data_IF_648173432313
#
_entry.id   IF_648173432313
#
_cell.length_a   1.000
_cell.length_b   1.000
_cell.length_c   1.000
_cell.angle_alpha   90.00
_cell.angle_beta   90.00
_cell.angle_gamma   90.00
#
_symmetry.space_group_name_H-M   'P 1'
#
loop_
_entity.id
_entity.type
_entity.pdbx_description
1 polymer ?
#
# COMPACT_ATOMS: atom_id res chain seq x y z
N UNK A 1 -8.66 39.06 74.39
CA UNK A 1 -7.06 39.55 73.99
C UNK A 1 -7.11 39.01 72.84
N UNK A 2 -6.27 40.13 71.90
CA UNK A 2 -6.50 40.58 70.40
C UNK A 2 -4.91 40.16 70.15
N UNK A 3 -4.33 39.38 69.94
CA UNK A 3 -2.92 38.92 69.29
C UNK A 3 -2.68 39.69 68.11
N UNK A 4 -1.81 40.75 68.92
CA UNK A 4 -1.34 41.91 67.33
C UNK A 4 -0.38 41.00 66.40
N UNK A 5 -0.72 40.47 65.13
CA UNK A 5 -0.04 40.17 64.28
C UNK A 5 1.52 41.17 64.04
N UNK A 6 2.90 40.85 64.57
CA UNK A 6 3.64 42.16 64.16
C UNK A 6 3.88 41.98 62.75
N UNK A 7 4.02 43.42 62.49
CA UNK A 7 4.57 43.35 60.89
C UNK A 7 5.94 42.59 60.70
N UNK A 8 5.65 41.58 59.83
CA UNK A 8 6.60 40.74 59.03
C UNK A 8 8.14 42.04 58.56
N UNK A 9 9.07 41.64 59.09
CA UNK A 9 10.20 42.53 58.26
C UNK A 9 10.21 42.10 56.80
N UNK A 10 9.70 43.16 55.96
CA UNK A 10 9.79 43.22 53.80
C UNK A 10 10.83 42.29 53.59
N UNK A 11 11.92 41.95 54.21
CA UNK A 11 12.88 41.52 53.69
C UNK A 11 12.86 39.57 53.83
N UNK A 12 11.53 39.18 54.74
CA UNK A 12 11.79 37.68 55.19
C UNK A 12 10.42 37.49 53.97
N UNK A 13 9.42 38.01 53.90
CA UNK A 13 8.68 37.86 52.68
C UNK A 13 9.30 37.53 51.39
N UNK A 14 9.83 38.28 51.22
CA UNK A 14 10.72 38.66 49.85
C UNK A 14 11.72 36.94 49.85
N UNK A 15 12.35 36.76 50.71
CA UNK A 15 13.36 35.63 50.61
C UNK A 15 12.34 34.02 50.73
N UNK A 16 11.17 34.13 51.30
CA UNK A 16 10.37 33.33 51.49
C UNK A 16 9.62 32.97 49.78
N UNK A 17 8.98 33.97 49.17
CA UNK A 17 8.81 34.16 47.56
C UNK A 17 10.37 34.06 46.60
N UNK A 18 11.16 34.73 47.02
CA UNK A 18 12.38 33.69 46.18
C UNK A 18 12.18 31.95 46.20
N UNK A 19 11.97 31.96 47.24
CA UNK A 19 12.24 30.30 47.62
C UNK A 19 11.24 29.49 47.16
N UNK A 20 10.36 29.79 47.43
CA UNK A 20 8.74 29.44 46.67
C UNK A 20 9.09 29.42 44.98
N UNK A 21 9.34 30.67 44.21
CA UNK A 21 9.59 30.54 42.77
C UNK A 21 10.93 29.43 42.16
N UNK A 22 11.78 28.97 43.21
CA UNK A 22 13.01 28.30 42.67
C UNK A 22 12.41 27.17 43.36
N UNK A 23 11.62 26.49 43.74
CA UNK A 23 10.78 25.17 44.18
C UNK A 23 9.76 25.15 42.78
N UNK A 24 9.04 25.97 42.46
CA UNK A 24 7.91 25.98 41.04
C UNK A 24 8.67 26.14 39.90
N UNK A 25 10.07 26.70 39.69
CA UNK A 25 10.74 26.70 38.19
C UNK A 25 11.72 25.19 38.35
N UNK A 26 11.98 24.63 39.62
CA UNK A 26 12.46 23.51 39.52
C UNK A 26 11.74 22.35 39.00
N UNK A 27 10.63 22.58 39.36
CA UNK A 27 9.11 21.88 39.22
C UNK A 27 8.56 22.06 37.68
N UNK A 28 8.82 22.88 37.57
CA UNK A 28 7.86 23.28 36.28
C UNK A 28 9.51 22.68 35.26
N UNK A 29 10.43 23.06 34.77
CA UNK A 29 11.52 22.28 34.32
C UNK A 29 11.27 20.93 34.61
N UNK A 30 11.35 20.20 35.81
CA UNK A 30 10.91 19.17 35.64
C UNK A 30 9.88 18.16 34.76
N UNK A 31 8.47 18.88 34.74
CA UNK A 31 7.58 18.26 34.07
C UNK A 31 7.73 18.85 32.48
N UNK A 32 8.44 20.04 32.27
CA UNK A 32 8.88 20.45 30.79
C UNK A 32 9.67 19.28 30.40
N UNK A 33 11.11 18.92 31.10
CA UNK A 33 11.43 18.07 30.50
C UNK A 33 11.02 16.47 30.34
N UNK A 34 10.30 15.67 31.18
CA UNK A 34 8.89 14.91 31.11
C UNK A 34 8.28 14.83 29.91
N UNK A 35 7.45 15.85 29.80
CA UNK A 35 6.79 16.03 28.71
C UNK A 35 7.31 15.86 27.26
N UNK A 36 8.32 16.67 27.39
CA UNK A 36 9.33 16.15 26.25
C UNK A 36 10.24 14.56 26.00
N UNK A 37 10.24 14.33 26.86
CA UNK A 37 10.88 12.70 27.27
C UNK A 37 9.67 12.24 26.45
N UNK A 38 8.32 12.08 27.17
CA UNK A 38 7.22 11.46 26.64
C UNK A 38 6.96 11.61 25.44
N UNK A 39 7.33 12.73 24.90
CA UNK A 39 6.83 13.01 23.12
C UNK A 39 7.87 12.59 22.42
N UNK A 40 8.86 12.28 22.87
CA UNK A 40 9.98 11.05 21.62
C UNK A 40 9.81 9.98 21.85
N UNK A 41 9.53 9.39 23.39
CA UNK A 41 9.04 8.06 23.43
C UNK A 41 8.05 7.59 22.29
N UNK A 42 6.90 8.71 22.43
CA UNK A 42 6.17 8.50 21.57
C UNK A 42 6.50 8.56 19.84
N UNK A 43 6.97 9.08 19.68
CA UNK A 43 7.76 9.53 18.35
C UNK A 43 8.59 8.34 18.08
N UNK A 44 9.25 7.41 19.06
CA UNK A 44 9.79 6.86 18.57
C UNK A 44 9.05 5.20 18.23
N UNK A 45 8.37 5.04 18.99
CA UNK A 45 7.01 3.88 18.90
C UNK A 45 6.42 4.11 17.80
N UNK A 46 5.86 4.83 17.52
CA UNK A 46 5.41 5.81 15.96
C UNK A 46 5.99 5.14 14.92
N UNK A 47 7.45 5.39 14.76
CA UNK A 47 8.15 5.11 13.66
C UNK A 47 8.47 3.47 13.73
N UNK A 48 8.73 2.88 15.14
CA UNK A 48 8.67 1.58 15.21
C UNK A 48 7.44 0.70 14.54
N UNK A 49 6.17 1.56 14.82
CA UNK A 49 5.10 1.19 14.30
C UNK A 49 4.99 0.67 12.53
N UNK A 50 5.70 2.46 11.85
CA UNK A 50 5.29 2.08 11.10
C UNK A 50 6.34 1.39 9.86
N UNK A 51 7.53 1.41 10.55
CA UNK A 51 8.65 0.46 10.14
C UNK A 51 8.14 -1.15 10.37
N UNK A 52 7.47 -1.58 10.61
CA UNK A 52 7.22 -2.82 11.28
C UNK A 52 5.50 -2.58 9.82
N UNK A 53 4.96 -2.00 9.91
CA UNK A 53 3.85 -2.19 8.86
C UNK A 53 4.08 -1.97 7.69
N UNK A 54 5.26 -1.72 7.43
CA UNK A 54 5.88 -1.11 6.48
C UNK A 54 6.56 -2.25 5.30
N UNK A 55 7.40 -3.39 6.62
CA UNK A 55 7.50 -4.88 6.57
C UNK A 55 6.76 -6.01 6.20
N UNK A 56 5.58 -5.38 6.42
CA UNK A 56 4.44 -6.58 6.55
C UNK A 56 3.94 -6.28 5.14
N UNK A 57 3.48 -5.09 5.03
CA UNK A 57 3.07 -4.78 3.18
C UNK A 57 4.39 -4.81 2.41
N UNK A 58 5.61 -4.99 2.40
CA UNK A 58 6.35 -5.48 1.29
C UNK A 58 6.12 -6.77 0.98
N UNK A 59 5.92 -7.47 2.46
CA UNK A 59 5.65 -8.93 2.41
C UNK A 59 4.64 -9.68 1.84
N UNK A 60 3.63 -8.65 1.44
CA UNK A 60 2.42 -9.14 1.09
C UNK A 60 2.23 -8.78 -0.61
N UNK A 61 2.71 -7.32 -0.47
CA UNK A 61 3.45 -7.64 -1.96
C UNK A 61 3.95 -8.63 -2.62
N UNK A 62 5.33 -8.83 -1.90
CA UNK A 62 5.72 -9.56 -2.37
C UNK A 62 5.42 -11.40 -3.04
N UNK A 63 4.43 -11.62 -1.86
CA UNK A 63 3.42 -13.22 -2.18
C UNK A 63 2.23 -12.88 -3.36
N UNK A 64 1.32 -11.66 -3.17
CA UNK A 64 1.11 -11.42 -4.67
C UNK A 64 1.74 -11.44 -6.24
N UNK A 65 2.76 -10.81 -5.69
CA UNK A 65 3.47 -10.94 -7.02
C UNK A 65 3.65 -12.71 -7.51
N UNK A 66 4.24 -13.01 -6.73
CA UNK A 66 4.77 -14.53 -6.98
C UNK A 66 3.59 -15.64 -7.52
N UNK A 67 2.05 -15.24 -6.99
CA UNK A 67 0.67 -15.47 -7.08
C UNK A 67 0.72 -15.21 -8.26
N UNK A 68 0.53 -13.73 -8.93
CA UNK A 68 0.14 -13.14 -10.28
C UNK A 68 1.51 -13.50 -11.33
N UNK A 69 2.44 -14.01 -11.16
CA UNK A 69 3.56 -14.92 -11.68
C UNK A 69 2.82 -16.60 -11.77
N UNK A 70 2.43 -16.88 -11.05
CA UNK A 70 2.04 -18.55 -11.07
C UNK A 70 0.51 -18.61 -11.80
N UNK A 71 0.12 -17.60 -11.29
CA UNK A 71 -1.49 -17.11 -11.99
C UNK A 71 -1.33 -17.15 -13.95
N UNK A 72 -0.45 -15.97 -14.19
CA UNK A 72 0.12 -15.27 -15.45
C UNK A 72 0.73 -17.05 -16.70
N UNK A 73 1.62 -17.70 -15.49
CA UNK A 73 2.36 -18.55 -16.24
C UNK A 73 1.27 -19.60 -16.66
N UNK A 74 0.11 -20.27 -15.59
CA UNK A 74 -0.99 -20.87 -16.30
C UNK A 74 -1.59 -20.77 -16.87
N UNK A 75 -2.28 -19.22 -17.22
CA UNK A 75 -2.30 -18.74 -18.58
C UNK A 75 -2.33 -18.58 -19.61
N UNK A 76 -1.00 -18.42 -19.83
CA UNK A 76 0.00 -18.79 -21.20
C UNK A 76 0.03 -19.99 -21.23
N UNK A 77 0.12 -20.95 -20.60
CA UNK A 77 -0.30 -22.46 -21.10
C UNK A 77 -1.67 -23.19 -21.69
N UNK A 78 -2.66 -22.31 -20.88
CA UNK A 78 -4.02 -22.44 -21.17
C UNK A 78 -4.19 -21.56 -22.61
N UNK A 79 -3.67 -20.36 -22.87
CA UNK A 79 -3.43 -19.86 -24.36
C UNK A 79 -2.91 -20.50 -25.54
N UNK A 80 -1.73 -21.35 -24.98
CA UNK A 80 -0.71 -21.91 -26.07
C UNK A 80 -1.68 -23.71 -26.41
N UNK A 81 -2.61 -24.16 -25.40
CA UNK A 81 -3.20 -24.94 -25.66
C UNK A 81 -4.44 -24.46 -26.57
N UNK A 82 -5.09 -23.88 -26.15
CA UNK A 82 -6.20 -22.84 -27.16
C UNK A 82 -5.80 -22.77 -28.41
N UNK A 83 -4.51 -22.23 -28.75
CA UNK A 83 -3.87 -21.71 -30.19
C UNK A 83 -4.26 -23.59 -30.73
N UNK A 84 -2.99 -24.19 -29.74
CA UNK A 84 -2.77 -25.71 -30.41
C UNK A 84 -3.79 -26.39 -31.22
N UNK A 85 -5.52 -26.15 -30.23
CA UNK A 85 -6.56 -27.00 -30.41
C UNK A 85 -7.52 -26.21 -31.78
N UNK A 86 -7.24 -24.92 -31.11
CA UNK A 86 -7.96 -24.00 -32.63
C UNK A 86 -7.14 -24.28 -34.36
N UNK A 87 -5.67 -24.58 -34.04
CA UNK A 87 -4.70 -24.67 -35.48
C UNK A 87 -5.16 -26.10 -35.82
N UNK A 88 -5.34 -27.09 -34.85
CA UNK A 88 -5.68 -28.69 -35.16
C UNK A 88 -7.17 -28.27 -35.88
N UNK A 89 -7.98 -27.87 -35.42
CA UNK A 89 -9.39 -27.65 -35.72
C UNK A 89 -9.73 -27.05 -37.07
N UNK A 90 -8.50 -25.99 -37.61
CA UNK A 90 -8.51 -25.35 -38.48
C UNK A 90 -8.26 -26.19 -39.83
N UNK A 91 -7.39 -27.08 -39.39
CA UNK A 91 -6.19 -28.10 -40.43
C UNK A 91 -7.65 -28.97 -40.54
N UNK A 92 -7.92 -29.77 -39.80
CA UNK A 92 -9.93 -30.42 -40.00
C UNK A 92 -10.82 -30.09 -40.75
N UNK A 93 -11.14 -28.99 -40.50
CA UNK A 93 -11.81 -27.95 -41.15
C UNK A 93 -11.58 -27.79 -42.47
N UNK A 94 -10.16 -27.58 -43.14
CA UNK A 94 -9.36 -27.37 -44.52
C UNK A 94 -9.65 -28.77 -44.94
N UNK A 95 -9.19 -29.80 -44.52
CA UNK A 95 -9.86 -31.36 -44.76
C UNK A 95 -11.21 -31.56 -45.34
N UNK A 96 -12.24 -31.22 -44.54
CA UNK A 96 -13.17 -31.08 -44.63
C UNK A 96 -13.76 -30.86 -45.95
N UNK A 97 -13.22 -29.57 -46.01
CA UNK A 97 -13.57 -28.21 -47.15
C UNK A 97 -13.10 -29.11 -48.68
N UNK A 98 -12.09 -29.63 -48.62
CA UNK A 98 -11.07 -30.63 -49.86
C UNK A 98 -12.02 -31.75 -49.88
N UNK A 99 -12.71 -32.61 -49.27
CA UNK A 99 -13.26 -33.49 -49.62
C UNK A 99 -14.69 -33.15 -50.07
N UNK A 100 -15.39 -32.34 -49.33
CA UNK A 100 -17.16 -31.52 -49.70
C UNK A 100 -16.65 -31.28 -51.39
N UNK A 101 -15.48 -30.50 -51.54
CA UNK A 101 -15.69 -30.30 -52.71
C UNK A 101 -15.31 -31.84 -53.95
N UNK A 102 -14.36 -32.34 -53.57
CA UNK A 102 -14.27 -33.50 -54.49
C UNK A 102 -15.76 -34.58 -54.56
N UNK A 103 -16.49 -34.77 -53.85
CA UNK A 103 -17.63 -35.41 -52.95
C UNK A 103 -18.89 -34.85 -53.47
N UNK A 104 -18.97 -33.40 -53.49
CA UNK A 104 -20.51 -32.76 -54.17
C UNK A 104 -21.23 -32.60 -53.21
N UNK A 105 -20.85 -33.12 -51.36
CA UNK A 105 -21.43 -33.08 -50.55
C UNK A 105 -21.22 -31.70 -49.55
N UNK A 106 -21.97 -30.76 -49.37
CA UNK A 106 -22.33 -29.85 -48.39
C UNK A 106 -21.87 -29.71 -47.27
N UNK A 107 -20.69 -29.67 -46.33
CA UNK A 107 -20.56 -29.92 -45.38
C UNK A 107 -20.69 -28.00 -44.57
N UNK A 108 -21.07 -28.13 -43.95
CA UNK A 108 -20.99 -26.46 -42.67
C UNK A 108 -20.34 -26.78 -41.66
N UNK A 109 -19.48 -25.86 -42.07
CA UNK A 109 -18.17 -25.90 -41.08
C UNK A 109 -17.99 -25.32 -40.47
N UNK A 110 -18.39 -25.17 -39.12
CA UNK A 110 -18.13 -23.97 -37.98
C UNK A 110 -16.98 -23.25 -38.00
N UNK A 111 -17.41 -21.93 -38.04
CA UNK A 111 -16.08 -21.07 -38.17
C UNK A 111 -16.15 -20.50 -36.50
N UNK A 112 -14.78 -20.93 -36.32
CA UNK A 112 -14.40 -20.46 -34.79
C UNK A 112 -14.05 -18.71 -34.70
N UNK A 113 -14.80 -18.00 -34.08
CA UNK A 113 -14.42 -16.88 -33.74
C UNK A 113 -13.06 -16.72 -33.41
N UNK A 114 -12.22 -15.56 -33.75
CA UNK A 114 -10.67 -15.32 -33.01
C UNK A 114 -11.19 -14.32 -31.80
N UNK A 115 -12.52 -13.86 -31.48
CA UNK A 115 -12.25 -13.46 -29.99
C UNK A 115 -12.20 -14.26 -28.74
N UNK A 116 -11.55 -15.72 -29.21
CA UNK A 116 -11.29 -16.72 -28.30
C UNK A 116 -9.76 -16.49 -27.98
N UNK A 117 -9.25 -15.70 -28.93
CA UNK A 117 -7.21 -15.26 -28.89
C UNK A 117 -7.44 -14.15 -28.23
N UNK A 118 -7.65 -13.57 -27.79
CA UNK A 118 -7.65 -12.23 -27.07
C UNK A 118 -9.34 -11.97 -26.29
N UNK A 119 -9.70 -12.86 -25.32
CA UNK A 119 -10.54 -12.24 -24.12
C UNK A 119 -10.98 -11.28 -23.65
N UNK A 120 -9.73 -10.49 -23.61
CA UNK A 120 -9.38 -9.30 -22.75
C UNK A 120 -8.57 -7.92 -22.65
N UNK A 121 -8.69 -8.03 -24.30
CA UNK A 121 -8.13 -6.85 -25.08
C UNK A 121 -9.47 -5.80 -24.26
N UNK A 122 -8.60 -5.46 -23.16
CA UNK A 122 -9.35 -4.04 -22.73
C UNK A 122 -9.54 -3.12 -23.65
N UNK A 123 -10.65 -2.59 -23.97
CA UNK A 123 -11.01 -1.64 -25.08
C UNK A 123 -10.52 -0.44 -24.81
N UNK A 124 -9.68 -0.57 -24.38
CA UNK A 124 -8.57 0.89 -23.80
C UNK A 124 -7.28 0.75 -23.08
N UNK A 125 -6.13 1.44 -23.55
CA UNK A 125 -5.27 1.64 -23.15
C UNK A 125 -4.85 1.81 -21.61
N UNK A 126 -4.29 0.78 -21.13
CA UNK A 126 -3.86 1.10 -19.61
C UNK A 126 -2.99 2.31 -19.65
N UNK A 127 -3.93 3.45 -18.96
CA UNK A 127 -2.92 4.58 -18.80
C UNK A 127 -1.92 4.52 -17.47
N UNK A 128 -0.72 4.50 -17.59
CA UNK A 128 0.13 4.44 -16.79
C UNK A 128 0.21 5.71 -15.86
N UNK A 129 0.04 5.30 -14.69
CA UNK A 129 -0.08 6.68 -13.35
C UNK A 129 1.62 6.54 -13.41
N UNK A 130 2.00 7.39 -14.20
CA UNK A 130 3.50 8.36 -14.40
C UNK A 130 3.21 8.70 -12.86
N UNK A 131 3.57 8.58 -11.67
CA UNK A 131 4.50 8.66 -10.44
C UNK A 131 4.82 9.91 -10.52
N UNK A 132 3.82 11.36 -10.53
CA UNK A 132 4.53 12.46 -10.08
C UNK A 132 5.29 13.05 -8.93
N UNK A 133 6.72 13.04 -9.19
CA UNK A 133 7.04 13.68 -7.76
C UNK A 133 6.66 14.25 -6.69
N UNK A 134 6.40 13.68 -5.90
CA UNK A 134 5.34 13.99 -4.25
C UNK A 134 6.78 14.76 -4.00
N UNK A 135 6.51 16.08 -4.38
CA UNK A 135 7.71 17.33 -3.55
C UNK A 135 6.43 18.03 -2.51
N UNK A 136 6.44 16.68 -1.39
CA UNK A 136 6.03 17.12 -0.20
C UNK A 136 7.73 17.60 0.30
N UNK A 137 7.45 18.37 1.16
CA UNK A 137 8.67 19.34 1.85
C UNK A 137 9.17 20.55 0.39
N UNK A 138 8.26 21.46 0.81
CA UNK A 138 9.67 23.05 0.97
C UNK A 138 8.82 23.55 2.39
N UNK A 139 9.59 24.07 2.73
CA UNK A 139 9.81 24.30 4.12
C UNK A 139 8.91 25.71 4.52
#
# INVERSE_FOLDING_TARGET
MASKQQPNSPGSDMDDRKRKRMLSNRESARRSRMKKQQRLDELLAEVTQIQDENKNLTSKIEGAAELYINVSSQNNVLRARLSELTDRLQCLNSVLEIASEVSGLAVEIPHIPDSLQEPWQLPYPIQHISAAPVDLFQC
#
